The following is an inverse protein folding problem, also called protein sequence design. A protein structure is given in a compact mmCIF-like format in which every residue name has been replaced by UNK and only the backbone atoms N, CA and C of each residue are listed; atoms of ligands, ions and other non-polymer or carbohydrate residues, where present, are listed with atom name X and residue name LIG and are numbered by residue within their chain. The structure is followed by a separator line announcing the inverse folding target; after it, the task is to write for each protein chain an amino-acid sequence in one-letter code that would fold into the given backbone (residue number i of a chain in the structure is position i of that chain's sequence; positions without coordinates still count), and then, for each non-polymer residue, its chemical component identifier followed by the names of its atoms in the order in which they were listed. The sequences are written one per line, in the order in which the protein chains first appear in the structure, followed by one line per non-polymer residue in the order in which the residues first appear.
data_IF_541838161571
#
_entry.id   IF_541838161571
#
_cell.length_a   1.000
_cell.length_b   1.000
_cell.length_c   1.000
_cell.angle_alpha   90.00
_cell.angle_beta   90.00
_cell.angle_gamma   90.00
#
_symmetry.space_group_name_H-M   'P 1'
#
loop_
_entity.id
_entity.type
_entity.pdbx_description
1 polymer ?
#
# COMPACT_ATOMS: atom_id res chain seq x y z
N UNK A 1 54.00 -5.51 15.24
CA UNK A 1 52.96 -4.87 15.55
C UNK A 1 51.88 -5.24 14.86
N UNK A 2 50.83 -5.74 15.91
CA UNK A 2 49.48 -6.29 15.28
C UNK A 2 48.62 -5.67 15.46
N UNK A 3 47.27 -5.52 14.46
CA UNK A 3 46.18 -4.59 14.41
C UNK A 3 45.51 -5.48 14.26
N UNK A 4 44.17 -5.19 15.02
CA UNK A 4 42.59 -6.23 14.85
C UNK A 4 41.87 -5.14 14.31
N UNK A 5 41.09 -5.77 12.77
CA UNK A 5 39.49 -4.49 12.40
C UNK A 5 38.72 -5.59 12.76
N UNK A 6 37.34 -4.83 12.86
CA UNK A 6 36.25 -5.69 12.72
C UNK A 6 36.13 -5.19 10.87
N UNK A 7 35.68 -5.90 10.14
CA UNK A 7 35.08 -5.98 9.02
C UNK A 7 34.20 -5.83 8.55
N UNK A 8 33.33 -4.82 7.93
CA UNK A 8 31.80 -4.94 7.64
C UNK A 8 31.68 -6.38 6.57
N UNK A 9 30.44 -6.57 7.01
CA UNK A 9 30.10 -8.25 6.25
C UNK A 9 29.36 -7.76 4.85
N UNK A 10 29.69 -8.83 4.31
CA UNK A 10 29.06 -8.75 2.56
C UNK A 10 27.73 -8.15 2.46
N UNK A 11 27.25 -9.07 3.12
CA UNK A 11 25.79 -8.73 3.02
C UNK A 11 25.26 -6.96 3.64
N UNK A 12 25.94 -6.04 4.61
CA UNK A 12 26.05 -4.88 5.00
C UNK A 12 26.37 -3.83 3.94
N UNK A 13 27.61 -4.16 3.01
CA UNK A 13 27.59 -3.77 1.75
C UNK A 13 26.73 -3.51 1.00
N UNK A 14 26.29 -4.65 0.45
CA UNK A 14 25.16 -5.01 -0.59
C UNK A 14 23.77 -4.24 0.06
N UNK A 15 23.96 -3.94 1.19
CA UNK A 15 22.32 -3.34 1.57
C UNK A 15 22.94 -1.97 1.78
N UNK A 16 23.61 -1.44 1.78
CA UNK A 16 24.01 -0.06 1.98
C UNK A 16 23.75 0.24 0.32
N UNK A 17 24.25 -0.10 -0.98
CA UNK A 17 23.69 -0.12 -2.44
C UNK A 17 23.07 0.07 -2.37
N UNK A 18 22.10 -1.24 -1.96
CA UNK A 18 20.76 -1.11 -2.36
C UNK A 18 19.82 -0.14 -2.24
N UNK A 19 19.89 0.53 -0.56
CA UNK A 19 19.45 1.53 0.15
C UNK A 19 20.05 2.97 -0.84
N UNK A 20 21.19 3.14 -1.34
CA UNK A 20 21.60 4.42 -2.69
C UNK A 20 20.20 4.28 -3.26
N UNK A 21 20.26 3.25 -3.98
CA UNK A 21 19.66 2.40 -5.21
C UNK A 21 18.01 3.05 -4.84
N UNK A 22 17.38 2.78 -3.91
CA UNK A 22 16.30 3.13 -3.55
C UNK A 22 16.41 4.46 -2.72
N UNK A 23 16.96 5.39 -3.21
CA UNK A 23 17.12 6.74 -2.56
C UNK A 23 16.86 7.07 -1.09
N UNK A 24 17.67 6.29 -0.22
CA UNK A 24 17.17 5.86 1.63
C UNK A 24 19.09 6.15 1.87
N UNK A 25 19.32 7.15 2.56
CA UNK A 25 20.38 7.44 2.81
C UNK A 25 21.06 7.17 3.90
N UNK A 26 21.99 6.31 4.18
CA UNK A 26 22.48 5.60 5.19
C UNK A 26 23.48 6.33 5.98
N UNK A 27 23.02 6.47 7.44
CA UNK A 27 24.32 7.16 7.95
C UNK A 27 24.72 6.77 9.45
N UNK A 28 26.45 6.34 9.59
CA UNK A 28 27.03 5.37 10.52
C UNK A 28 27.00 6.34 11.41
N UNK A 29 26.37 5.82 12.57
CA UNK A 29 26.67 6.47 14.01
C UNK A 29 27.78 5.47 14.84
N UNK A 30 28.77 5.61 15.21
CA UNK A 30 29.68 4.49 16.15
C UNK A 30 30.25 5.34 17.28
N UNK A 31 30.81 4.73 18.15
CA UNK A 31 31.16 4.80 19.31
C UNK A 31 33.39 5.15 19.16
N UNK A 32 33.49 4.21 17.73
CA UNK A 32 34.98 4.38 17.45
C UNK A 32 35.31 5.83 17.20
N UNK A 33 37.14 5.61 16.95
CA UNK A 33 37.46 6.66 16.50
C UNK A 33 37.05 7.44 14.65
N UNK A 34 37.22 8.06 14.74
CA UNK A 34 36.72 9.12 13.25
C UNK A 34 37.75 8.35 11.92
N UNK A 35 39.42 8.01 12.57
CA UNK A 35 39.82 7.36 11.21
C UNK A 35 39.60 6.02 11.20
N UNK A 36 38.66 5.29 12.37
CA UNK A 36 38.40 3.94 11.85
C UNK A 36 36.80 3.79 11.23
N UNK A 37 36.19 4.56 12.02
CA UNK A 37 34.70 4.95 11.29
C UNK A 37 35.01 5.53 9.67
N UNK A 38 35.93 6.44 9.16
CA UNK A 38 35.91 6.97 8.08
C UNK A 38 36.28 5.28 7.04
N UNK A 39 37.66 4.89 7.58
CA UNK A 39 37.95 3.68 7.03
C UNK A 39 36.39 2.68 7.02
N UNK A 40 35.45 2.18 8.00
CA UNK A 40 34.45 1.17 7.58
C UNK A 40 33.74 1.82 6.98
N UNK A 41 33.36 3.39 6.92
CA UNK A 41 32.69 3.41 5.47
C UNK A 41 32.81 3.66 4.45
N UNK A 42 34.11 4.12 3.89
CA UNK A 42 34.33 3.37 2.60
C UNK A 42 34.38 2.11 2.10
N UNK A 43 34.50 0.93 3.33
CA UNK A 43 34.24 -0.12 2.59
C UNK A 43 32.62 -0.18 2.91
N UNK A 44 31.93 0.08 3.39
CA UNK A 44 30.49 -0.07 2.83
C UNK A 44 29.88 1.06 1.68
N UNK A 45 30.77 2.17 1.24
CA UNK A 45 30.47 2.78 0.10
C UNK A 45 29.46 3.69 0.65
N UNK A 46 29.74 4.19 1.65
CA UNK A 46 28.70 5.30 1.87
C UNK A 46 29.17 6.93 1.25
N UNK A 47 28.29 7.94 0.78
CA UNK A 47 28.12 9.02 -0.17
C UNK A 47 29.33 9.95 0.24
N UNK A 48 28.78 10.13 1.55
CA UNK A 48 29.97 10.83 2.26
C UNK A 48 30.97 10.28 3.11
N UNK A 49 31.78 9.79 2.54
CA UNK A 49 32.37 8.39 3.68
C UNK A 49 33.80 9.60 4.33
N UNK A 50 33.67 10.43 3.81
CA UNK A 50 35.64 10.48 4.34
C UNK A 50 34.97 12.18 5.29
N UNK A 51 33.54 12.82 5.03
CA UNK A 51 33.22 13.72 5.68
C UNK A 51 32.83 13.12 7.31
N UNK A 52 34.02 12.57 8.37
CA UNK A 52 33.27 12.71 9.79
C UNK A 52 33.23 13.49 10.63
N UNK A 53 32.22 13.77 11.39
CA UNK A 53 31.90 14.30 12.90
C UNK A 53 31.97 13.93 13.66
N UNK A 54 32.76 14.06 14.33
CA UNK A 54 33.21 13.86 15.98
C UNK A 54 31.78 14.11 17.39
N UNK A 55 31.82 13.30 18.13
CA UNK A 55 31.01 13.84 19.25
C UNK A 55 31.46 14.95 19.97
N UNK A 56 32.31 15.39 19.81
CA UNK A 56 32.92 16.96 20.53
C UNK A 56 33.08 17.94 19.70
N UNK A 57 32.85 17.76 18.35
CA UNK A 57 32.83 18.36 17.24
C UNK A 57 31.10 19.30 17.27
N UNK A 58 30.17 17.84 17.43
CA UNK A 58 28.61 18.16 17.69
C UNK A 58 28.23 18.71 18.87
N UNK A 59 29.08 18.74 19.71
CA UNK A 59 29.07 19.91 21.23
C UNK A 59 29.20 21.19 20.80
N UNK A 60 30.26 21.35 20.06
CA UNK A 60 30.63 22.40 19.93
C UNK A 60 29.98 23.65 18.83
N UNK A 61 29.08 22.73 17.71
CA UNK A 61 28.75 23.36 16.58
C UNK A 61 27.21 23.90 17.10
N UNK A 62 27.06 25.16 16.51
CA UNK A 62 25.73 25.91 16.79
C UNK A 62 24.12 24.73 16.45
N UNK A 63 23.27 24.92 16.88
CA UNK A 63 21.70 23.94 16.75
C UNK A 63 21.92 24.37 15.20
N UNK A 64 21.49 25.60 14.69
CA UNK A 64 21.30 26.29 13.35
C UNK A 64 22.77 25.67 12.14
N UNK A 65 23.91 25.40 12.87
CA UNK A 65 25.01 24.61 11.92
C UNK A 65 24.56 23.36 11.92
N UNK A 66 24.59 22.50 12.81
CA UNK A 66 24.10 20.98 13.06
C UNK A 66 22.87 20.64 11.99
N UNK A 67 22.23 21.60 12.32
CA UNK A 67 20.81 21.30 11.01
C UNK A 67 21.28 21.31 9.58
N UNK A 68 21.87 22.50 9.29
CA UNK A 68 22.49 22.30 8.05
C UNK A 68 23.26 20.80 7.54
N UNK A 69 24.11 20.92 8.35
CA UNK A 69 25.23 19.92 8.09
C UNK A 69 24.98 18.22 8.88
N UNK A 70 23.66 18.26 9.67
CA UNK A 70 22.77 16.68 9.91
C UNK A 70 22.39 15.92 8.10
N UNK A 71 22.63 16.64 7.09
CA UNK A 71 21.85 16.83 6.08
C UNK A 71 22.94 15.83 5.10
N UNK A 72 23.75 16.65 4.69
CA UNK A 72 25.11 16.06 4.30
C UNK A 72 25.96 14.89 4.61
N UNK A 73 26.30 15.00 6.01
CA UNK A 73 27.43 14.04 6.74
C UNK A 73 26.45 12.52 6.75
N UNK A 74 27.78 11.42 6.80
CA UNK A 74 27.06 10.46 6.81
C UNK A 74 28.00 9.17 7.98
N UNK A 75 29.03 9.97 8.44
CA UNK A 75 29.72 9.23 9.66
C UNK A 75 30.12 10.25 10.31
N UNK A 76 29.46 9.36 11.92
CA UNK A 76 28.98 10.39 12.78
C UNK A 76 30.20 9.40 14.30
N UNK A 77 31.26 9.95 14.43
CA UNK A 77 32.15 9.45 14.82
C UNK A 77 32.54 9.68 17.13
N UNK A 78 32.80 8.85 17.55
CA UNK A 78 32.36 9.20 19.35
C UNK A 78 31.08 9.71 19.90
N UNK A 79 30.49 8.93 19.70
CA UNK A 79 28.95 10.16 20.01
C UNK A 79 28.36 9.01 21.04
N UNK A 80 27.60 10.02 21.90
CA UNK A 80 27.15 9.37 23.21
C UNK A 80 25.70 9.56 22.75
N UNK A 81 24.74 9.06 23.75
CA UNK A 81 23.49 8.38 23.52
C UNK A 81 22.33 10.30 23.65
N UNK A 82 22.74 11.03 24.25
CA UNK A 82 22.19 12.10 23.75
C UNK A 82 22.71 12.89 22.22
N UNK A 83 23.94 12.76 21.78
CA UNK A 83 24.50 12.78 20.35
C UNK A 83 23.37 12.17 19.40
N UNK A 84 23.03 10.61 19.67
CA UNK A 84 22.27 10.50 18.76
C UNK A 84 20.68 10.61 18.77
N UNK A 85 20.45 10.71 19.95
CA UNK A 85 18.77 11.29 19.89
C UNK A 85 18.98 13.07 19.30
N UNK A 86 19.82 13.43 19.46
CA UNK A 86 19.52 15.10 18.73
C UNK A 86 20.09 14.76 17.15
N UNK A 87 20.87 13.98 16.67
CA UNK A 87 20.62 13.71 15.69
C UNK A 87 19.21 13.38 14.76
N UNK A 88 18.34 11.82 15.03
CA UNK A 88 17.09 11.86 14.67
C UNK A 88 16.05 13.02 15.21
N UNK A 89 16.51 13.97 15.87
CA UNK A 89 14.73 14.35 15.96
C UNK A 89 15.66 15.62 15.02
N UNK A 90 16.94 15.98 14.62
CA UNK A 90 16.91 17.04 13.40
C UNK A 90 17.03 16.52 12.49
N UNK A 91 17.22 15.48 11.50
CA UNK A 91 17.26 14.46 10.24
C UNK A 91 15.23 14.49 10.17
N UNK A 92 14.43 14.45 11.25
CA UNK A 92 12.88 14.67 11.76
C UNK A 92 12.37 15.79 11.19
N UNK A 93 12.96 16.98 11.67
CA UNK A 93 12.68 18.22 11.65
C UNK A 93 13.04 18.72 10.16
N UNK A 94 13.60 18.14 9.54
CA UNK A 94 13.89 18.03 7.84
C UNK A 94 13.07 17.31 7.25
N UNK A 95 11.74 16.90 8.14
CA UNK A 95 10.87 16.02 7.30
C UNK A 95 11.15 14.82 6.58
N UNK A 96 12.01 14.18 7.02
CA UNK A 96 12.72 12.89 6.72
C UNK A 96 12.50 11.72 7.41
N UNK A 97 11.87 10.32 7.25
CA UNK A 97 11.67 9.53 7.69
C UNK A 97 12.86 9.10 8.39
N UNK A 98 13.08 8.62 9.65
CA UNK A 98 13.87 8.10 10.34
C UNK A 98 14.11 6.71 10.87
N UNK A 99 15.06 5.52 10.64
CA UNK A 99 15.05 4.09 11.17
C UNK A 99 16.41 4.33 11.89
N UNK A 100 15.90 4.28 12.94
CA UNK A 100 17.23 4.28 13.95
C UNK A 100 17.92 2.81 14.12
N UNK A 101 19.11 2.32 14.26
CA UNK A 101 19.50 1.00 14.80
C UNK A 101 20.34 0.85 15.92
N UNK A 102 19.95 0.10 16.91
CA UNK A 102 20.21 -0.15 18.20
C UNK A 102 20.24 -1.59 19.02
N UNK A 103 21.55 -1.78 19.87
CA UNK A 103 21.70 -3.32 21.00
C UNK A 103 21.68 -2.74 21.42
N UNK A 104 22.39 -1.53 22.75
CA UNK A 104 22.17 -0.70 24.12
C UNK A 104 21.29 -0.51 24.56
N UNK A 105 21.51 -0.21 26.05
CA UNK A 105 20.32 0.60 26.89
C UNK A 105 20.26 1.85 26.67
N UNK A 106 21.78 2.37 26.08
CA UNK A 106 22.12 3.45 25.64
C UNK A 106 21.23 3.97 24.50
N UNK A 107 20.72 3.37 23.63
CA UNK A 107 20.07 3.45 22.46
C UNK A 107 18.65 3.84 22.41
N UNK A 108 18.31 3.49 23.74
CA UNK A 108 16.66 2.81 23.50
C UNK A 108 15.82 5.02 23.47
N UNK A 109 16.86 5.73 24.26
CA UNK A 109 15.98 6.90 23.86
C UNK A 109 16.16 7.11 22.12
N UNK A 110 17.01 7.00 21.28
CA UNK A 110 17.00 7.58 20.19
C UNK A 110 16.02 6.76 19.38
N UNK A 111 16.03 5.43 19.18
CA UNK A 111 15.32 4.37 18.98
C UNK A 111 13.61 4.73 19.08
N UNK A 112 13.52 4.99 20.35
CA UNK A 112 12.02 5.47 20.68
C UNK A 112 11.44 6.89 19.93
N UNK A 113 12.76 7.38 19.74
CA UNK A 113 12.48 8.80 18.96
C UNK A 113 12.60 8.85 17.42
N UNK A 114 13.03 7.84 17.28
CA UNK A 114 13.00 7.02 15.78
C UNK A 114 11.60 7.39 14.98
N UNK A 115 11.37 7.36 13.58
CA UNK A 115 9.85 6.57 13.47
C UNK A 115 9.64 5.60 13.16
N UNK A 116 11.26 4.51 12.71
CA UNK A 116 11.14 3.09 13.04
C UNK A 116 12.37 2.89 13.96
N UNK A 117 12.20 2.52 15.44
CA UNK A 117 13.14 2.17 15.90
C UNK A 117 13.23 0.75 15.52
N UNK A 118 14.62 -0.02 14.91
CA UNK A 118 15.12 -1.33 14.97
C UNK A 118 16.83 -1.28 16.21
N UNK A 119 15.85 -2.90 16.84
CA UNK A 119 16.86 -3.21 17.62
C UNK A 119 17.24 -4.48 17.26
N UNK A 120 18.77 -4.99 17.79
CA UNK A 120 19.57 -6.39 17.51
C UNK A 120 18.30 -7.48 18.25
N UNK A 121 18.12 -8.61 17.78
CA UNK A 121 17.27 -9.87 18.24
C UNK A 121 18.25 -10.51 19.42
N UNK A 122 19.83 -10.54 18.76
CA UNK A 122 20.29 -11.83 19.55
C UNK A 122 21.55 -10.93 20.43
N UNK A 123 21.99 -10.35 19.89
CA UNK A 123 23.26 -9.18 20.55
C UNK A 123 22.42 -7.71 21.42
N UNK A 124 21.26 -7.33 21.06
CA UNK A 124 20.57 -6.32 21.73
C UNK A 124 20.02 -6.52 23.39
N UNK A 125 20.15 -5.82 24.02
CA UNK A 125 19.57 -5.65 25.48
C UNK A 125 18.21 -5.51 25.34
N UNK A 126 17.11 -6.31 26.22
CA UNK A 126 16.09 -6.36 26.47
C UNK A 126 15.22 -4.92 26.00
N UNK A 127 15.92 -3.69 27.02
CA UNK A 127 15.66 -2.63 27.49
C UNK A 127 15.54 -1.80 25.42
N UNK A 128 16.74 -2.08 24.96
CA UNK A 128 17.03 -1.87 23.44
C UNK A 128 15.23 -2.40 22.39
N UNK A 129 14.87 -3.52 22.89
CA UNK A 129 14.03 -4.82 21.82
C UNK A 129 13.01 -4.17 22.52
N UNK A 130 12.24 -3.62 23.76
CA UNK A 130 11.12 -3.05 24.06
C UNK A 130 11.07 -1.65 23.62
N UNK A 131 12.17 -0.88 23.74
CA UNK A 131 11.98 0.99 23.20
C UNK A 131 12.03 0.67 21.55
N UNK A 132 12.56 -0.50 20.79
CA UNK A 132 11.95 -0.50 18.79
C UNK A 132 10.82 -1.25 18.71
N UNK A 133 10.19 -0.48 17.64
CA UNK A 133 9.19 -0.99 16.68
C UNK A 133 9.18 -2.61 15.96
N UNK A 134 10.74 -2.46 15.60
CA UNK A 134 11.25 -3.49 15.00
C UNK A 134 11.91 -4.15 15.93
N UNK A 135 12.39 -5.80 15.43
CA UNK A 135 13.57 -6.30 16.13
C UNK A 135 13.95 -7.64 15.01
N UNK A 136 15.35 -7.11 14.55
CA UNK A 136 16.52 -7.65 13.57
C UNK A 136 16.31 -9.71 14.53
N UNK A 137 15.96 -10.39 14.29
CA UNK A 137 16.39 -11.67 15.14
C UNK A 137 17.47 -12.59 14.40
N UNK A 138 17.81 -11.81 13.28
CA UNK A 138 19.62 -12.38 13.27
C UNK A 138 20.12 -11.31 12.96
N UNK A 139 20.09 -10.57 13.57
CA UNK A 139 20.84 -9.13 13.76
C UNK A 139 21.69 -8.59 12.13
N UNK A 140 20.95 -8.94 11.36
CA UNK A 140 21.54 -8.54 9.99
C UNK A 140 21.04 -7.23 9.79
N UNK A 141 21.88 -6.10 8.77
CA UNK A 141 20.96 -5.04 8.74
C UNK A 141 20.38 -4.99 7.09
N UNK A 142 20.59 -6.03 6.36
CA UNK A 142 20.13 -6.56 4.80
C UNK A 142 18.99 -7.05 5.37
N UNK A 143 18.29 -7.46 6.54
CA UNK A 143 17.01 -8.04 6.73
C UNK A 143 15.71 -6.16 7.22
N UNK A 144 16.71 -5.30 6.89
CA UNK A 144 15.94 -4.01 7.39
C UNK A 144 15.81 -3.55 5.82
N UNK A 145 16.56 -4.14 4.67
CA UNK A 145 16.12 -3.76 3.19
C UNK A 145 15.07 -4.52 2.70
N UNK A 146 15.21 -5.67 3.21
CA UNK A 146 13.79 -6.79 3.30
C UNK A 146 12.10 -5.89 3.79
N UNK A 147 12.82 -5.27 5.14
CA UNK A 147 11.96 -4.82 5.84
C UNK A 147 10.86 -3.98 4.71
N UNK A 148 11.86 -3.06 4.75
CA UNK A 148 11.81 -1.83 3.50
C UNK A 148 11.24 -2.13 2.08
N UNK A 149 12.11 -2.99 1.64
CA UNK A 149 10.68 -3.47 0.55
C UNK A 149 9.24 -3.92 0.35
N UNK A 150 9.51 -4.93 1.99
CA UNK A 150 7.88 -5.33 2.54
C UNK A 150 6.72 -4.29 2.38
N UNK A 151 7.30 -3.17 3.25
CA UNK A 151 6.65 -2.10 3.79
C UNK A 151 5.87 -1.33 2.13
N UNK A 152 7.17 -0.75 1.61
CA UNK A 152 6.47 -0.24 0.36
C UNK A 152 5.80 -1.04 -0.54
N UNK A 153 6.06 -2.61 -0.49
CA UNK A 153 4.58 -3.07 -0.94
C UNK A 153 3.44 -3.67 -0.47
N UNK A 154 3.43 -3.42 1.11
CA UNK A 154 2.05 -3.52 1.82
C UNK A 154 1.51 -1.89 1.29
N UNK A 155 2.33 -0.50 0.96
CA UNK A 155 1.63 0.67 0.87
C UNK A 155 0.81 0.55 -0.35
N UNK A 156 1.66 -0.11 -1.38
CA UNK A 156 1.05 -0.01 -2.67
C UNK A 156 -0.36 -0.79 -2.91
N UNK A 157 -0.03 -2.11 -2.38
CA UNK A 157 -1.41 -2.81 -2.17
C UNK A 157 -2.38 -2.15 -1.26
N UNK A 158 -2.33 -0.92 -0.26
CA UNK A 158 -2.82 -0.39 0.52
C UNK A 158 -3.78 0.81 -0.71
N UNK A 159 -2.64 0.87 -1.06
CA UNK A 159 -3.75 2.17 -2.23
C UNK A 159 -4.26 1.25 -3.63
N UNK A 160 -4.06 0.25 -4.21
CA UNK A 160 -5.22 -0.91 -4.97
C UNK A 160 -5.92 -1.64 -4.28
N UNK A 161 -5.89 -1.39 -2.60
CA UNK A 161 -7.44 -1.35 -2.31
C UNK A 161 -8.30 -0.59 -2.25
N UNK A 162 -7.91 0.90 -2.08
CA UNK A 162 -8.30 1.78 -1.36
C UNK A 162 -9.18 2.17 -2.45
N UNK A 163 -8.27 2.23 -3.65
CA UNK A 163 -8.66 2.76 -5.22
C UNK A 163 -9.91 1.48 -5.79
N UNK A 164 -10.11 0.35 -5.29
CA UNK A 164 -10.96 -0.59 -5.37
C UNK A 164 -12.17 -0.38 -4.79
N UNK A 165 -12.34 0.09 -3.22
CA UNK A 165 -13.19 -0.10 -2.26
C UNK A 165 -14.24 1.30 -2.19
N UNK A 166 -13.15 2.77 -2.96
CA UNK A 166 -14.18 3.50 -2.40
C UNK A 166 -14.87 3.87 -4.04
N UNK A 167 -14.34 3.57 -5.20
CA UNK A 167 -15.83 3.92 -6.58
C UNK A 167 -16.67 2.69 -6.28
N UNK A 168 -16.34 1.38 -5.45
CA UNK A 168 -17.55 0.56 -5.08
C UNK A 168 -18.61 0.92 -3.91
N UNK A 169 -18.10 1.61 -3.45
CA UNK A 169 -19.24 2.15 -2.21
C UNK A 169 -19.53 3.15 -2.82
N UNK A 170 -18.74 4.31 -3.79
CA UNK A 170 -19.26 5.35 -4.14
C UNK A 170 -20.33 4.77 -5.37
N UNK A 171 -20.08 3.95 -6.04
CA UNK A 171 -21.23 3.12 -6.89
C UNK A 171 -22.30 3.01 -6.25
N UNK A 172 -22.26 2.10 -4.99
CA UNK A 172 -23.62 1.91 -4.64
C UNK A 172 -24.64 3.30 -3.99
N UNK A 173 -24.00 4.00 -3.66
CA UNK A 173 -23.97 5.30 -2.84
C UNK A 173 -24.54 6.23 -3.83
N UNK A 174 -23.99 6.48 -5.02
CA UNK A 174 -24.74 6.92 -6.38
C UNK A 174 -26.16 6.10 -6.57
N UNK A 175 -26.16 5.19 -6.71
CA UNK A 175 -27.49 4.12 -6.82
C UNK A 175 -28.59 4.19 -6.40
N UNK A 176 -28.04 4.57 -5.09
CA UNK A 176 -29.11 4.90 -4.13
C UNK A 176 -29.72 6.45 -3.91
N UNK A 177 -28.44 7.59 -4.13
CA UNK A 177 -28.88 8.78 -4.36
C UNK A 177 -29.79 9.26 -5.42
N UNK A 178 -29.68 8.73 -6.86
CA UNK A 178 -29.93 8.88 -7.70
C UNK A 178 -31.59 8.59 -8.09
N UNK A 179 -31.80 6.96 -7.16
CA UNK A 179 -33.16 6.63 -7.03
C UNK A 179 -33.98 7.55 -6.49
N UNK A 180 -33.45 8.21 -4.81
CA UNK A 180 -33.61 9.00 -4.47
C UNK A 180 -34.31 10.42 -5.01
N UNK A 181 -33.14 10.92 -5.20
CA UNK A 181 -33.19 12.58 -6.47
C UNK A 181 -34.41 12.33 -7.75
N UNK A 182 -34.59 11.42 -8.38
CA UNK A 182 -35.50 10.60 -9.31
C UNK A 182 -36.69 10.37 -8.97
N UNK A 183 -36.74 10.19 -7.31
CA UNK A 183 -38.09 10.37 -6.74
C UNK A 183 -39.04 8.78 -7.05
N UNK A 184 -37.67 7.40 -6.68
CA UNK A 184 -38.20 5.93 -6.92
C UNK A 184 -38.91 5.95 -5.60
N UNK A 185 -40.05 5.60 -5.63
CA UNK A 185 -40.16 4.74 -4.14
C UNK A 185 -40.11 3.37 -3.48
N UNK A 186 -39.37 2.80 -4.84
CA UNK A 186 -38.62 1.59 -4.49
C UNK A 186 -37.06 1.61 -4.93
N UNK A 187 -36.57 1.42 -3.63
CA UNK A 187 -35.02 1.35 -3.84
C UNK A 187 -34.40 0.35 -4.80
N UNK A 188 -33.74 0.48 -5.59
CA UNK A 188 -32.77 -0.46 -6.24
C UNK A 188 -31.57 -1.40 -5.71
N UNK A 189 -31.54 -1.43 -4.51
CA UNK A 189 -30.86 -2.14 -3.79
C UNK A 189 -31.47 -1.92 -2.38
N UNK A 190 -31.29 -3.15 -1.44
CA UNK A 190 -31.67 -2.90 -0.11
C UNK A 190 -30.98 -2.80 0.73
N UNK A 191 -30.76 -2.27 2.15
CA UNK A 191 -29.53 -2.17 3.47
C UNK A 191 -28.93 -3.69 3.31
N UNK A 192 -30.13 -5.09 3.26
CA UNK A 192 -29.62 -6.10 3.82
C UNK A 192 -28.66 -6.61 2.51
N UNK A 193 -28.98 -6.33 0.76
CA UNK A 193 -28.34 -6.50 -0.10
C UNK A 193 -26.61 -5.93 -0.37
N UNK A 194 -27.03 -4.45 0.37
CA UNK A 194 -25.74 -3.48 0.26
C UNK A 194 -24.97 -3.73 1.61
N UNK A 195 -25.29 -4.56 2.27
CA UNK A 195 -24.40 -5.67 3.26
C UNK A 195 -23.71 -6.44 3.19
N UNK A 196 -24.61 -7.40 2.14
CA UNK A 196 -24.25 -8.76 1.41
C UNK A 196 -22.93 -8.16 0.47
N UNK A 197 -23.54 -7.28 -0.48
CA UNK A 197 -22.33 -6.85 -1.03
C UNK A 197 -20.71 -6.51 -1.01
N UNK A 198 -21.09 -5.20 0.26
CA UNK A 198 -19.92 -5.34 1.01
C UNK A 198 -19.02 -6.41 2.01
N UNK A 199 -19.95 -7.43 2.42
CA UNK A 199 -19.24 -8.56 3.15
C UNK A 199 -18.58 -9.12 2.00
N UNK A 200 -19.33 -10.07 1.10
CA UNK A 200 -18.56 -10.87 0.03
C UNK A 200 -17.67 -10.43 -0.17
N UNK A 201 -17.50 -9.00 -1.17
CA UNK A 201 -16.41 -8.06 -1.35
C UNK A 201 -15.51 -8.05 -0.65
N UNK A 202 -15.75 -7.34 0.62
CA UNK A 202 -14.40 -7.38 1.00
C UNK A 202 -13.62 -8.88 2.04
N UNK A 203 -14.55 -9.41 1.73
CA UNK A 203 -13.83 -10.81 2.19
C UNK A 203 -12.93 -11.76 0.96
N UNK A 204 -13.52 -11.17 0.09
CA UNK A 204 -12.70 -12.18 -0.86
C UNK A 204 -11.81 -11.54 -2.14
N UNK A 205 -12.67 -10.20 -3.01
CA UNK A 205 -11.57 -9.40 -3.81
C UNK A 205 -10.73 -8.24 -2.97
N UNK A 206 -11.00 -7.48 -2.35
CA UNK A 206 -10.50 -6.12 -1.44
C UNK A 206 -8.97 -7.37 -0.61
N UNK A 207 -9.59 -8.09 -0.62
CA UNK A 207 -8.46 -9.22 0.64
C UNK A 207 -7.64 -9.79 -0.71
N UNK A 208 -7.85 -9.92 -1.34
CA UNK A 208 -6.83 -10.47 -2.75
C UNK A 208 -5.58 -9.32 -3.08
N UNK A 209 -6.05 -8.36 -3.00
CA UNK A 209 -5.39 -7.44 -3.12
C UNK A 209 -4.16 -6.86 -2.34
N UNK A 210 -4.30 -7.42 -1.20
CA UNK A 210 -3.34 -7.50 -0.13
C UNK A 210 -2.33 -8.93 -0.63
N UNK A 211 -2.56 -9.59 -1.07
CA UNK A 211 -1.54 -10.14 -1.28
C UNK A 211 -1.00 -10.18 -2.67
N UNK A 212 -1.10 -9.05 -3.57
CA UNK A 212 -0.40 -8.55 -4.98
C UNK A 212 0.71 -8.41 -4.69
N UNK A 213 1.80 -9.42 -5.80
CA UNK A 213 3.43 -8.80 -5.65
C UNK A 213 3.70 -7.76 -5.27
N UNK A 214 4.82 -7.91 -4.98
CA UNK A 214 5.75 -6.34 -5.56
C UNK A 214 5.87 -5.51 -6.93
N UNK A 215 5.76 -4.76 -6.98
CA UNK A 215 5.94 -4.09 -8.68
C UNK A 215 7.46 -4.30 -8.41
N UNK A 216 7.99 -4.22 -10.19
CA UNK A 216 9.04 -4.89 -9.85
C UNK A 216 9.91 -3.33 -10.11
N UNK A 217 9.96 -2.47 -9.73
CA UNK A 217 10.47 -1.33 -9.62
C UNK A 217 10.48 -0.60 -7.85
N UNK A 218 10.12 -1.32 -7.29
CA UNK A 218 9.50 -1.14 -5.30
C UNK A 218 10.91 -0.56 -5.06
N UNK A 219 12.23 -1.38 -5.13
CA UNK A 219 13.59 -0.67 -4.97
C UNK A 219 14.38 0.28 -5.19
N UNK A 220 13.24 0.56 -6.37
CA UNK A 220 14.56 1.44 -7.50
C UNK A 220 13.71 3.15 -7.48
N UNK A 221 12.86 3.20 -6.81
CA UNK A 221 11.75 4.73 -6.78
C UNK A 221 12.46 5.24 -5.62
N UNK A 222 11.95 6.58 -5.54
CA UNK A 222 12.66 7.09 -4.04
C UNK A 222 11.73 6.86 -3.12
N UNK A 223 11.88 7.54 -2.00
CA UNK A 223 10.95 7.11 -0.78
C UNK A 223 10.21 8.27 -0.77
N UNK A 224 8.81 7.55 -0.63
CA UNK A 224 7.61 8.67 -0.80
C UNK A 224 7.70 9.60 0.17
N UNK A 225 7.21 10.95 -0.28
CA UNK A 225 7.15 11.95 0.66
C UNK A 225 5.84 11.64 1.60
N UNK A 226 6.32 11.92 2.58
CA UNK A 226 5.42 12.01 3.84
C UNK A 226 4.20 12.78 3.43
N UNK A 227 4.04 13.98 3.35
CA UNK A 227 3.25 14.77 3.04
C UNK A 227 2.29 14.76 1.80
N UNK A 228 2.89 13.98 1.03
CA UNK A 228 1.64 13.65 -0.11
C UNK A 228 0.18 12.95 0.12
N UNK A 229 -0.50 13.18 0.18
CA UNK A 229 -1.75 12.16 0.60
C UNK A 229 -1.85 11.05 -0.45
N UNK A 230 -2.31 9.79 0.49
CA UNK A 230 -3.16 8.78 -0.33
C UNK A 230 -3.46 8.57 -1.41
N UNK A 231 -4.45 9.50 -1.07
CA UNK A 231 -5.52 9.81 -2.67
C UNK A 231 -5.02 11.59 -2.90
N UNK A 232 -4.70 11.00 -3.97
CA UNK A 232 -3.87 12.29 -4.99
C UNK A 232 -4.90 12.05 -5.76
N UNK A 233 -4.81 13.55 -6.82
CA UNK A 233 -6.29 13.75 -8.14
C UNK A 233 -6.25 12.75 -8.78
N UNK A 234 -5.69 11.80 -8.86
CA UNK A 234 -6.04 11.17 -9.72
C UNK A 234 -6.53 10.21 -9.31
N UNK A 235 -6.40 9.66 -8.16
CA UNK A 235 -7.16 8.68 -7.23
C UNK A 235 -8.19 9.19 -7.03
N UNK A 236 -8.71 10.14 -7.12
CA UNK A 236 -10.18 11.00 -6.43
C UNK A 236 -10.50 11.23 -8.00
N UNK A 237 -10.30 11.16 -8.79
CA UNK A 237 -10.99 11.40 -10.19
C UNK A 237 -11.30 10.07 -10.45
N UNK A 238 -10.44 8.67 -10.62
CA UNK A 238 -10.31 7.61 -11.19
C UNK A 238 -12.03 7.20 -9.93
N UNK A 239 -12.29 7.37 -9.00
CA UNK A 239 -12.74 6.87 -7.55
C UNK A 239 -14.32 7.73 -8.61
N UNK A 240 -14.28 8.86 -8.75
CA UNK A 240 -15.95 9.57 -9.25
C UNK A 240 -16.31 9.26 -10.53
N UNK A 241 -15.09 8.45 -11.56
CA UNK A 241 -15.15 8.11 -12.82
C UNK A 241 -15.53 6.66 -12.77
N UNK A 242 -14.94 5.81 -11.85
CA UNK A 242 -15.67 4.46 -11.64
C UNK A 242 -16.98 4.19 -11.29
N UNK A 243 -17.01 5.46 -9.87
CA UNK A 243 -18.34 5.66 -9.29
C UNK A 243 -19.36 5.58 -10.50
N UNK A 244 -19.54 6.44 -11.02
CA UNK A 244 -20.59 6.68 -12.29
C UNK A 244 -20.51 5.79 -13.28
N UNK A 245 -19.64 4.85 -13.70
CA UNK A 245 -19.14 3.98 -14.97
C UNK A 245 -20.95 2.57 -13.97
N UNK A 246 -20.35 2.44 -12.79
CA UNK A 246 -21.15 1.39 -11.90
C UNK A 246 -22.52 2.12 -11.78
N UNK A 247 -22.83 3.03 -11.38
CA UNK A 247 -24.17 3.42 -10.88
C UNK A 247 -24.59 3.15 -12.44
N UNK A 248 -23.94 4.02 -13.19
CA UNK A 248 -24.93 4.28 -14.84
C UNK A 248 -25.04 2.61 -15.36
N UNK A 249 -24.42 1.87 -15.75
CA UNK A 249 -24.66 0.48 -16.01
C UNK A 249 -25.75 -0.16 -14.55
N UNK A 250 -25.38 -0.21 -13.64
CA UNK A 250 -26.27 -0.56 -12.27
C UNK A 250 -27.39 -0.66 -12.27
N UNK A 251 -28.13 0.79 -12.22
CA UNK A 251 -29.19 1.28 -11.84
C UNK A 251 -29.84 1.53 -13.37
N UNK A 252 -29.28 1.62 -14.77
CA UNK A 252 -29.68 1.64 -15.93
C UNK A 252 -30.41 0.19 -16.03
N UNK A 253 -29.27 -0.75 -15.84
CA UNK A 253 -30.23 -1.79 -16.18
C UNK A 253 -31.33 -2.46 -14.74
N UNK A 254 -31.46 -2.06 -13.88
CA UNK A 254 -32.62 -1.70 -12.64
C UNK A 254 -34.01 -1.38 -13.67
N UNK A 255 -33.73 0.32 -14.14
CA UNK A 255 -34.90 0.68 -14.92
C UNK A 255 -35.03 -0.14 -16.05
N UNK A 256 -34.54 -0.53 -16.62
CA UNK A 256 -34.87 -1.27 -17.49
C UNK A 256 -35.43 -2.16 -17.36
N UNK A 257 -34.87 -3.33 -16.58
CA UNK A 257 -36.09 -4.45 -15.86
C UNK A 257 -37.21 -3.54 -15.44
N UNK A 258 -37.33 -2.84 -14.58
CA UNK A 258 -39.14 -2.23 -14.69
C UNK A 258 -39.74 -1.80 -15.25
N UNK A 259 -38.89 -1.16 -16.83
CA UNK A 259 -39.53 -0.70 -18.07
C UNK A 259 -40.20 -1.58 -18.47
N UNK A 260 -39.71 -3.28 -18.40
CA UNK A 260 -40.48 -4.27 -18.68
C UNK A 260 -41.57 -4.79 -18.04
N UNK A 261 -41.74 -4.02 -16.99
CA UNK A 261 -42.64 -4.56 -15.98
C UNK A 261 -42.17 -5.92 -15.24
N UNK A 262 -41.11 -5.98 -15.06
CA UNK A 262 -40.28 -7.12 -13.95
C UNK A 262 -40.98 -6.74 -12.70
N UNK A 263 -41.22 -7.79 -11.92
CA UNK A 263 -41.62 -7.47 -10.23
C UNK A 263 -40.03 -6.50 -9.61
N UNK A 264 -40.09 -6.20 -8.71
CA UNK A 264 -38.93 -5.11 -7.59
C UNK A 264 -38.06 -6.40 -7.47
N UNK A 265 -37.77 -7.28 -6.85
CA UNK A 265 -37.30 -8.25 -6.45
C UNK A 265 -36.10 -8.97 -7.65
N UNK A 266 -36.72 -9.31 -8.81
CA UNK A 266 -36.05 -9.33 -10.19
C UNK A 266 -35.47 -8.26 -10.50
N UNK A 267 -35.90 -7.27 -10.38
CA UNK A 267 -34.93 -5.96 -10.95
C UNK A 267 -33.89 -5.57 -10.00
N UNK A 268 -34.21 -5.59 -8.80
CA UNK A 268 -33.21 -5.85 -7.45
C UNK A 268 -32.10 -6.52 -7.38
N UNK A 269 -32.45 -8.05 -8.10
CA UNK A 269 -31.56 -9.34 -8.23
C UNK A 269 -30.90 -9.10 -9.44
N UNK A 270 -31.48 -8.49 -10.53
CA UNK A 270 -29.97 -7.65 -11.93
C UNK A 270 -29.12 -6.91 -11.25
N UNK A 271 -29.76 -6.15 -10.30
CA UNK A 271 -28.73 -4.66 -9.80
C UNK A 271 -27.92 -5.01 -9.32
N UNK A 272 -28.02 -6.23 -7.66
CA UNK A 272 -26.87 -6.56 -7.29
C UNK A 272 -26.00 -7.47 -8.07
N UNK A 273 -26.53 -8.17 -8.76
CA UNK A 273 -25.42 -9.29 -9.81
C UNK A 273 -24.84 -8.00 -10.71
N UNK A 274 -25.76 -7.32 -11.10
CA UNK A 274 -24.71 -6.16 -11.92
C UNK A 274 -23.30 -5.63 -11.53
N UNK A 275 -23.71 -4.93 -10.21
CA UNK A 275 -22.89 -4.51 -8.99
C UNK A 275 -21.81 -5.33 -8.47
N UNK A 276 -21.87 -6.67 -8.55
CA UNK A 276 -20.90 -7.30 -8.00
C UNK A 276 -20.22 -7.85 -9.25
N UNK A 277 -20.71 -8.12 -10.68
CA UNK A 277 -19.92 -8.06 -11.94
C UNK A 277 -19.22 -7.20 -12.11
N UNK A 278 -19.68 -6.29 -11.97
CA UNK A 278 -18.75 -4.44 -12.17
C UNK A 278 -17.50 -4.72 -11.29
N UNK A 279 -17.54 -4.98 -9.84
CA UNK A 279 -16.34 -5.32 -9.13
C UNK A 279 -15.61 -6.29 -9.47
N UNK A 280 -16.34 -7.56 -10.11
CA UNK A 280 -15.18 -8.83 -10.44
C UNK A 280 -14.23 -8.11 -11.74
N UNK A 281 -14.76 -7.14 -13.06
CA UNK A 281 -14.25 -6.67 -13.86
C UNK A 281 -13.13 -5.61 -12.98
N UNK A 282 -13.76 -4.75 -12.55
CA UNK A 282 -12.61 -3.16 -11.78
C UNK A 282 -11.76 -4.10 -10.80
N UNK A 283 -11.64 -5.31 -10.39
CA UNK A 283 -10.58 -5.45 -9.59
C UNK A 283 -9.65 -6.26 -10.86
N UNK A 284 -9.54 -6.40 -12.18
CA UNK A 284 -8.79 -6.49 -13.32
C UNK A 284 -7.65 -5.43 -13.15
N UNK A 285 -8.35 -4.26 -13.22
CA UNK A 285 -8.56 -2.66 -13.31
C UNK A 285 -7.19 -2.53 -12.43
N UNK A 286 -7.59 -2.48 -11.14
CA UNK A 286 -7.27 -2.00 -9.91
C UNK A 286 -5.75 -2.81 -9.43
N UNK A 287 -5.39 -4.09 -9.99
CA UNK A 287 -4.52 -4.73 -10.09
C UNK A 287 -2.92 -3.91 -10.17
N UNK A 288 -3.21 -2.97 -10.94
CA UNK A 288 -2.06 -2.35 -11.56
C UNK A 288 -2.58 -0.55 -11.86
N UNK A 289 -2.17 0.27 -10.70
CA UNK A 289 -2.58 1.64 -10.78
C UNK A 289 -3.42 2.23 -12.03
N UNK A 290 -2.09 2.18 -13.10
CA UNK A 290 -1.72 2.93 -14.18
C UNK A 290 -1.27 2.29 -15.23
N UNK A 291 -0.24 0.74 -15.11
CA UNK A 291 -0.02 -0.20 -16.50
C UNK A 291 -1.11 -1.30 -17.15
N UNK A 292 -1.24 -1.35 -17.98
CA UNK A 292 -2.30 -2.13 -18.46
C UNK A 292 -2.58 -3.77 -18.45
N UNK A 293 -3.91 -3.93 -17.75
CA UNK A 293 -4.25 -5.33 -17.39
C UNK A 293 -3.99 -5.99 -18.68
N UNK A 294 -3.90 -5.96 -19.92
CA UNK A 294 -3.78 -6.74 -21.11
C UNK A 294 -2.75 -7.41 -20.90
N UNK A 295 -2.26 -7.79 -20.25
CA UNK A 295 -1.18 -9.05 -20.55
C UNK A 295 -0.98 -10.26 -19.80
N UNK A 296 -0.60 -11.65 -19.78
CA UNK A 296 -0.39 -12.00 -18.77
C UNK A 296 -0.14 -12.29 -17.31
N UNK A 297 0.46 -11.34 -16.96
CA UNK A 297 0.33 -10.78 -15.46
C UNK A 297 -1.13 -10.60 -15.12
N UNK A 298 -1.71 -9.93 -15.85
CA UNK A 298 -2.41 -8.85 -15.99
C UNK A 298 -3.88 -9.25 -15.37
N UNK A 299 -4.03 -10.62 -15.95
CA UNK A 299 -4.90 -11.88 -15.65
C UNK A 299 -4.92 -12.64 -15.01
N UNK A 300 -3.20 -13.18 -14.84
CA UNK A 300 -2.84 -14.63 -13.97
C UNK A 300 -1.49 -14.58 -13.33
N UNK A 301 -1.29 -13.18 -12.93
CA UNK A 301 -0.25 -13.14 -12.59
C UNK A 301 -0.87 -13.10 -11.03
N UNK A 302 -1.48 -13.26 -10.51
CA UNK A 302 -1.93 -13.40 -8.97
C UNK A 302 -2.80 -14.21 -8.62
N UNK A 303 -2.52 -15.27 -8.47
CA UNK A 303 -3.35 -16.59 -8.00
C UNK A 303 -4.59 -16.55 -7.08
N UNK A 304 -4.63 -15.98 -6.34
CA UNK A 304 -5.39 -15.37 -5.18
C UNK A 304 -6.56 -14.74 -5.63
N UNK A 305 -6.36 -14.03 -6.60
CA UNK A 305 -7.39 -13.30 -7.22
C UNK A 305 -8.20 -13.73 -8.53
N UNK A 306 -7.71 -14.73 -8.99
CA UNK A 306 -8.86 -15.79 -9.35
C UNK A 306 -9.28 -16.54 -8.15
N UNK A 307 -8.96 -16.98 -7.71
CA UNK A 307 -9.45 -17.95 -5.96
C UNK A 307 -10.30 -17.21 -5.49
N UNK A 308 -10.40 -16.10 -5.60
CA UNK A 308 -11.37 -15.35 -4.77
C UNK A 308 -12.72 -14.63 -5.79
N UNK A 309 -12.38 -14.59 -6.98
CA UNK A 309 -13.21 -14.18 -8.12
C UNK A 309 -14.08 -15.96 -8.27
N UNK A 310 -13.46 -17.05 -7.99
CA UNK A 310 -14.33 -18.57 -8.57
C UNK A 310 -15.61 -18.78 -6.68
N UNK A 311 -14.56 -18.17 -5.78
CA UNK A 311 -15.14 -18.04 -4.62
C UNK A 311 -16.61 -17.09 -4.65
N UNK A 312 -16.12 -16.12 -4.91
CA UNK A 312 -17.42 -14.62 -5.03
C UNK A 312 -18.57 -15.21 -6.00
N UNK A 313 -18.58 -15.79 -7.31
CA UNK A 313 -19.00 -16.51 -8.32
C UNK A 313 -20.27 -17.18 -7.63
N UNK A 314 -19.21 -18.06 -7.09
CA UNK A 314 -20.00 -19.39 -6.38
C UNK A 314 -21.30 -18.77 -5.36
N UNK A 315 -20.82 -17.88 -4.25
CA UNK A 315 -21.69 -17.38 -3.36
C UNK A 315 -22.62 -16.64 -3.98
N UNK A 316 -22.67 -15.70 -5.39
CA UNK A 316 -23.31 -15.12 -5.97
C UNK A 316 -24.46 -15.95 -6.48
N UNK A 317 -23.58 -17.20 -6.88
CA UNK A 317 -24.92 -18.02 -7.39
C UNK A 317 -25.90 -18.53 -6.86
N UNK A 318 -25.37 -18.85 -5.54
CA UNK A 318 -26.01 -19.28 -4.16
C UNK A 318 -26.99 -18.05 -3.83
N UNK A 319 -26.34 -16.70 -3.76
CA UNK A 319 -27.68 -15.68 -3.31
C UNK A 319 -28.77 -15.96 -4.31
N UNK A 320 -28.55 -15.66 -5.49
CA UNK A 320 -29.14 -15.82 -6.69
C UNK A 320 -30.35 -17.00 -6.66
N UNK A 321 -29.60 -17.99 -6.47
CA UNK A 321 -30.48 -19.61 -6.78
C UNK A 321 -30.89 -20.36 -5.42
N UNK A 322 -30.30 -20.47 -4.78
CA UNK A 322 -31.12 -20.89 -3.18
C UNK A 322 -32.25 -20.32 -2.05
N UNK A 323 -32.67 -21.32 -2.26
CA UNK A 323 -34.24 -20.46 -1.62
C UNK A 323 -34.00 -20.22 -0.43
N UNK A 324 -33.42 -20.07 0.23
CA UNK A 324 -32.65 -20.37 1.54
C UNK A 324 -32.71 -18.35 1.59
N UNK A 325 -31.68 -18.02 0.64
CA UNK A 325 -31.30 -16.56 0.57
C UNK A 325 -31.88 -15.80 -0.23
N UNK A 326 -32.56 -16.42 -1.14
CA UNK A 326 -33.93 -15.68 -2.07
C UNK A 326 -34.39 -15.14 -1.01
N UNK A 327 -35.03 -16.22 0.01
CA UNK A 327 -35.84 -15.58 1.11
C UNK A 327 -35.51 -14.57 2.11
N UNK A 328 -34.51 -14.63 1.99
CA UNK A 328 -33.36 -13.81 3.31
C UNK A 328 -33.39 -12.40 2.84
N UNK A 329 -32.81 -12.91 1.17
CA UNK A 329 -32.40 -11.28 0.28
C UNK A 329 -33.35 -10.29 -0.35
N UNK A 330 -34.48 -11.09 -0.17
CA UNK A 330 -35.80 -10.92 -1.08
C UNK A 330 -35.41 -10.93 -2.77
N UNK A 331 -34.84 -11.66 -2.97
CA UNK A 331 -34.07 -11.93 -4.71
C UNK A 331 -34.67 -13.32 -5.33
N UNK A 332 -34.58 -13.28 -6.40
CA UNK A 332 -35.30 -14.23 -7.44
C UNK A 332 -34.29 -14.98 -8.63
N UNK A 333 -34.95 -16.00 -8.87
CA UNK A 333 -33.28 -16.65 -10.02
C UNK A 333 -34.07 -15.75 -11.52
N UNK A 334 -32.40 -15.56 -12.07
CA UNK A 334 -32.75 -15.10 -12.86
C UNK A 334 -32.11 -15.57 -14.39
N UNK A 335 -32.86 -15.70 -15.44
CA UNK A 335 -31.92 -16.73 -17.19
C UNK A 335 -30.68 -16.61 -17.00
N UNK A 336 -30.19 -17.15 -18.29
CA UNK A 336 -29.10 -17.01 -18.52
C UNK A 336 -28.67 -16.28 -19.34
N UNK A 337 -30.05 -15.00 -19.75
CA UNK A 337 -29.91 -14.06 -21.18
C UNK A 337 -29.40 -12.83 -20.16
N UNK A 338 -30.39 -12.74 -19.24
CA UNK A 338 -29.58 -11.44 -18.30
C UNK A 338 -28.61 -11.79 -17.95
N UNK A 339 -28.10 -12.69 -17.27
CA UNK A 339 -26.45 -12.91 -16.87
C UNK A 339 -25.62 -12.61 -17.87
N UNK A 340 -26.03 -12.91 -19.45
CA UNK A 340 -25.38 -12.20 -20.86
C UNK A 340 -25.22 -10.68 -20.61
N UNK A 341 -26.32 -9.81 -20.46
CA UNK A 341 -26.52 -8.58 -20.13
C UNK A 341 -25.47 -7.92 -19.01
N UNK A 342 -25.90 -8.75 -18.16
CA UNK A 342 -25.12 -8.28 -16.90
C UNK A 342 -23.58 -8.32 -17.37
N UNK A 343 -22.91 -9.40 -18.15
CA UNK A 343 -21.64 -9.49 -18.19
C UNK A 343 -21.45 -8.61 -19.10
N UNK A 344 -22.03 -8.38 -19.75
CA UNK A 344 -21.87 -7.54 -21.19
C UNK A 344 -21.67 -6.02 -20.67
N UNK A 345 -22.67 -5.36 -19.86
CA UNK A 345 -22.74 -4.25 -18.85
C UNK A 345 -21.52 -4.01 -18.60
N UNK A 346 -21.22 -5.22 -17.40
CA UNK A 346 -20.15 -5.18 -16.01
C UNK A 346 -19.01 -5.11 -17.10
N UNK A 347 -18.34 -5.73 -18.25
CA UNK A 347 -17.54 -5.57 -19.01
C UNK A 347 -16.98 -3.93 -19.40
N UNK A 348 -17.93 -3.16 -19.38
CA UNK A 348 -17.19 -1.85 -19.97
C UNK A 348 -16.75 -1.36 -19.01
N UNK A 349 -16.22 -1.20 -17.70
CA UNK A 349 -15.79 -0.70 -16.97
C UNK A 349 -14.35 -1.65 -17.02
N UNK A 350 -14.38 -2.62 -17.52
CA UNK A 350 -12.94 -2.96 -17.62
C UNK A 350 -11.90 -2.15 -18.95
N UNK A 351 -12.41 -1.90 -19.83
CA UNK A 351 -12.67 -1.16 -21.17
C UNK A 351 -12.55 0.49 -20.90
N UNK A 352 -12.83 0.74 -20.10
CA UNK A 352 -13.06 2.19 -19.99
C UNK A 352 -12.21 2.83 -19.19
N UNK A 353 -11.88 1.90 -18.11
CA UNK A 353 -10.56 2.46 -17.27
C UNK A 353 -9.38 2.22 -17.80
N UNK A 354 -9.13 1.04 -19.03
CA UNK A 354 -7.99 0.69 -19.31
C UNK A 354 -7.76 1.76 -20.23
N UNK A 355 -8.82 2.02 -21.27
CA UNK A 355 -8.54 3.68 -21.73
C UNK A 355 -8.11 4.79 -21.02
N UNK A 356 -8.79 5.27 -20.22
CA UNK A 356 -8.05 6.11 -19.03
C UNK A 356 -6.82 6.18 -19.09
N UNK A 357 -6.42 4.48 -18.58
CA UNK A 357 -4.59 3.98 -18.19
C UNK A 357 -4.07 4.75 -19.51
N UNK A 358 -4.39 4.96 -20.78
CA UNK A 358 -3.41 4.69 -22.28
C UNK A 358 -3.51 6.27 -22.26
N UNK A 359 -4.30 6.99 -21.70
CA UNK A 359 -4.50 8.55 -22.03
C UNK A 359 -3.74 9.05 -20.98
N UNK A 360 -3.81 8.98 -19.36
CA UNK A 360 -2.72 8.88 -18.56
C UNK A 360 -1.10 8.47 -18.61
N UNK A 361 -1.44 7.45 -19.07
CA UNK A 361 0.25 7.37 -19.77
C UNK A 361 0.92 8.07 -21.09
N UNK A 362 0.04 8.93 -21.70
CA UNK A 362 0.86 9.49 -22.26
C UNK A 362 0.87 10.94 -21.93
N UNK A 363 0.96 11.35 -20.92
CA UNK A 363 0.63 12.57 -20.34
C UNK A 363 1.51 12.82 -19.42
N UNK A 364 2.23 11.36 -19.13
CA UNK A 364 3.48 11.80 -18.04
C UNK A 364 4.28 10.68 -19.31
#
# INVERSE_FOLDING_TARGET
MFGLIDPPREEAITAVQACGEAGIRVKMITGDHASTARAIARQLQLVNADDAITGQQLERMSEAELRQRVQEVDVYARVNPAHKLRLVRLLQEHGRIVAMTGDGVNDAPALKRADVGTAMGQNGTEAAKEAAEMVLADDNFASIIHAVEEGRTVYDNLKKAILFILPTNGGEALIILAAIVLGFQQLPLTPVQILWVNMVTAVTLALSLAFEPPEVNVMQRPPRDPREPILNAHLLWRIIFVSLILMGGTFGLFLWEMQRGASIEHARTVAVNTLVMFEIFYLFNSRYITASVFNRAGFVGNPYVLIAIAVLVTFQLGFTYLPLLQTLFGTVAIGIDIWLRIVLVASTVLFLVEIEKVFLRRKH
#
